data_IF_895503294060
#
_entry.id   IF_895503294060
#
_cell.length_a   1.000
_cell.length_b   1.000
_cell.length_c   1.000
_cell.angle_alpha   90.00
_cell.angle_beta   90.00
_cell.angle_gamma   90.00
#
_symmetry.space_group_name_H-M   'P 1'
#
loop_
_entity.id
_entity.type
_entity.pdbx_description
1 polymer ?
#
# COMPACT_ATOMS: atom_id res chain seq x y z
N UNK A 1 4.19 19.22 -28.94
CA UNK A 1 4.51 17.26 -28.68
C UNK A 1 4.63 17.54 -27.27
N UNK A 2 4.14 16.00 -26.72
CA UNK A 2 4.39 15.79 -25.20
C UNK A 2 5.64 15.30 -25.44
N UNK A 3 6.84 14.93 -24.62
CA UNK A 3 8.23 14.63 -24.41
C UNK A 3 7.97 12.88 -24.14
N UNK A 4 8.26 11.87 -25.03
CA UNK A 4 8.18 10.85 -24.95
C UNK A 4 9.21 10.23 -23.70
N UNK A 5 8.42 9.69 -22.36
CA UNK A 5 9.55 9.07 -21.39
C UNK A 5 9.66 7.59 -21.55
N UNK A 6 10.78 7.86 -21.10
CA UNK A 6 11.69 6.12 -20.86
C UNK A 6 11.00 6.22 -19.36
N UNK A 7 10.41 4.65 -19.02
CA UNK A 7 9.37 4.57 -17.52
C UNK A 7 9.51 3.26 -17.72
N UNK A 8 10.32 2.80 -16.58
CA UNK A 8 10.69 1.84 -15.92
C UNK A 8 9.40 1.01 -14.92
N UNK A 9 8.83 -0.10 -14.92
CA UNK A 9 8.12 -0.97 -14.02
C UNK A 9 8.68 -1.70 -13.20
N UNK A 10 9.29 -1.44 -12.17
CA UNK A 10 9.59 -2.61 -10.80
C UNK A 10 8.87 -3.89 -10.45
N UNK A 11 8.86 -4.77 -11.44
CA UNK A 11 7.98 -6.03 -11.06
C UNK A 11 8.54 -7.17 -11.41
N UNK A 12 8.58 -8.30 -10.55
CA UNK A 12 8.94 -9.64 -10.97
C UNK A 12 7.98 -10.43 -12.15
N UNK A 13 6.60 -9.75 -11.92
CA UNK A 13 5.85 -10.90 -13.09
C UNK A 13 5.15 -9.86 -14.18
N UNK A 14 5.65 -9.75 -15.37
CA UNK A 14 5.18 -9.08 -16.62
C UNK A 14 3.73 -9.47 -16.79
N UNK A 15 3.12 -10.51 -16.48
CA UNK A 15 1.68 -11.26 -16.47
C UNK A 15 0.72 -10.18 -15.85
N UNK A 16 0.78 -9.84 -14.54
CA UNK A 16 0.24 -9.31 -13.55
C UNK A 16 -0.51 -8.57 -14.20
N UNK A 17 -2.21 -8.53 -14.07
CA UNK A 17 -3.01 -7.26 -14.43
C UNK A 17 -2.83 -5.97 -14.57
N UNK A 18 -2.38 -5.72 -13.04
CA UNK A 18 -1.55 -3.85 -12.61
C UNK A 18 -0.20 -3.85 -13.33
N UNK A 19 0.80 -4.41 -14.06
CA UNK A 19 1.83 -4.45 -14.86
C UNK A 19 1.34 -4.45 -15.99
N UNK A 20 0.77 -5.31 -16.60
CA UNK A 20 0.51 -4.85 -18.15
C UNK A 20 -0.70 -4.04 -18.74
N UNK A 21 -1.37 -3.32 -17.43
CA UNK A 21 -2.41 -2.08 -17.18
C UNK A 21 -1.55 -0.81 -17.43
N UNK A 22 -0.24 -0.65 -16.50
CA UNK A 22 0.91 0.47 -16.71
C UNK A 22 1.63 0.48 -17.83
N UNK A 23 1.72 -0.97 -18.01
CA UNK A 23 2.48 -1.08 -20.21
C UNK A 23 2.07 -0.26 -20.61
N UNK A 24 0.27 -0.77 -20.60
CA UNK A 24 -0.55 -0.50 -22.10
C UNK A 24 -0.68 1.03 -21.83
N UNK A 25 -1.12 1.30 -20.58
CA UNK A 25 -1.86 2.84 -20.64
C UNK A 25 -0.34 4.21 -20.98
N UNK A 26 0.32 3.84 -20.57
CA UNK A 26 2.19 3.90 -20.91
C UNK A 26 2.38 4.37 -22.99
N UNK A 27 1.75 3.09 -23.27
CA UNK A 27 2.27 2.59 -24.53
C UNK A 27 1.27 3.64 -25.32
N UNK A 28 -0.02 3.62 -25.06
CA UNK A 28 -0.84 3.94 -25.43
C UNK A 28 -0.85 6.31 -25.20
N UNK A 29 0.27 5.84 -24.47
CA UNK A 29 0.30 7.43 -24.30
C UNK A 29 1.86 8.01 -24.99
N UNK A 30 2.60 7.01 -25.57
CA UNK A 30 3.32 7.32 -26.57
C UNK A 30 4.83 7.13 -26.10
N UNK A 31 5.00 6.52 -24.26
CA UNK A 31 5.88 6.31 -23.71
C UNK A 31 6.82 4.88 -24.08
N UNK A 32 7.76 5.34 -24.02
CA UNK A 32 9.15 3.96 -23.85
C UNK A 32 9.06 2.89 -23.00
N UNK A 33 8.16 1.95 -22.68
CA UNK A 33 7.85 1.04 -21.35
C UNK A 33 8.53 -0.28 -21.07
N UNK A 34 9.56 -0.50 -19.81
CA UNK A 34 10.14 -1.19 -19.41
C UNK A 34 9.66 -1.92 -18.42
N UNK A 35 9.64 -3.40 -18.29
CA UNK A 35 9.66 -4.05 -17.01
C UNK A 35 10.94 -4.54 -16.64
N UNK A 36 11.48 -4.38 -15.41
CA UNK A 36 12.68 -4.74 -14.70
C UNK A 36 12.56 -5.60 -13.33
N UNK A 37 12.60 -6.83 -13.60
CA UNK A 37 12.66 -7.56 -12.04
C UNK A 37 13.62 -6.90 -11.30
N UNK A 38 13.39 -6.27 -9.86
CA UNK A 38 14.37 -5.71 -9.23
C UNK A 38 15.22 -7.09 -8.58
N UNK A 39 15.09 -8.31 -8.30
CA UNK A 39 15.61 -9.03 -7.64
C UNK A 39 16.75 -9.28 -8.46
N UNK A 40 17.03 -8.99 -10.22
CA UNK A 40 17.82 -9.25 -11.12
C UNK A 40 18.74 -8.12 -11.39
N UNK A 41 18.46 -6.75 -10.19
CA UNK A 41 19.43 -5.54 -10.52
C UNK A 41 20.30 -5.85 -9.51
N UNK A 42 21.35 -5.38 -10.32
CA UNK A 42 22.85 -5.42 -9.18
C UNK A 42 23.43 -3.86 -9.36
N UNK A 43 23.75 -3.31 -8.05
CA UNK A 43 24.46 -2.07 -8.05
C UNK A 43 25.78 -1.84 -7.94
N UNK A 44 26.11 -0.99 -8.00
CA UNK A 44 27.90 -0.27 -7.65
C UNK A 44 27.20 0.30 -6.94
N UNK A 45 28.18 0.51 -5.63
CA UNK A 45 27.93 1.64 -4.60
C UNK A 45 29.28 2.77 -4.36
N UNK A 46 29.68 3.07 -6.03
CA UNK A 46 31.11 3.52 -6.34
C UNK A 46 30.95 4.86 -5.16
N UNK A 47 31.40 5.82 -4.96
CA UNK A 47 31.53 7.45 -4.76
C UNK A 47 31.02 8.13 -5.46
N UNK A 48 30.21 9.14 -5.50
CA UNK A 48 29.86 9.73 -6.42
C UNK A 48 29.09 9.18 -7.96
N UNK A 49 29.32 8.31 -7.86
CA UNK A 49 28.81 6.92 -9.55
C UNK A 49 28.02 6.00 -8.90
N UNK A 50 26.51 6.50 -8.70
CA UNK A 50 25.79 5.35 -8.03
C UNK A 50 25.34 4.64 -9.35
N UNK A 51 25.40 3.44 -9.55
CA UNK A 51 24.98 3.02 -11.23
C UNK A 51 24.08 1.52 -10.90
N UNK A 52 23.25 1.25 -11.57
CA UNK A 52 22.13 -0.03 -11.26
C UNK A 52 22.52 -0.59 -12.67
N UNK A 53 22.41 -2.01 -12.48
CA UNK A 53 22.87 -2.85 -13.80
C UNK A 53 21.60 -3.96 -14.14
N UNK A 54 20.87 -4.19 -14.86
CA UNK A 54 20.16 -5.07 -15.12
C UNK A 54 20.70 -5.96 -16.36
N UNK A 55 20.83 -7.15 -16.32
CA UNK A 55 21.12 -8.29 -17.53
C UNK A 55 22.60 -7.80 -18.25
N UNK A 56 23.44 -7.47 -17.31
CA UNK A 56 25.01 -6.73 -17.80
C UNK A 56 24.99 -5.64 -18.19
N UNK A 57 23.70 -5.11 -18.31
CA UNK A 57 23.58 -3.51 -19.04
C UNK A 57 23.17 -2.26 -17.97
N UNK A 58 24.35 -1.68 -17.92
CA UNK A 58 24.19 0.25 -17.22
C UNK A 58 22.43 0.45 -17.08
N UNK A 59 21.24 0.21 -16.73
CA UNK A 59 19.97 0.83 -16.52
C UNK A 59 20.37 2.80 -16.36
N UNK A 60 20.92 3.10 -17.24
CA UNK A 60 20.77 4.78 -17.55
C UNK A 60 19.73 5.30 -18.60
N UNK A 61 19.62 6.59 -18.46
CA UNK A 61 18.35 7.63 -18.99
C UNK A 61 17.13 7.31 -18.73
N UNK A 62 16.69 6.44 -18.00
CA UNK A 62 15.47 6.44 -17.47
C UNK A 62 14.71 8.09 -16.60
N UNK A 63 13.26 8.11 -17.56
CA UNK A 63 13.05 9.25 -16.96
C UNK A 63 11.55 9.13 -15.35
N UNK A 64 11.02 7.96 -15.19
CA UNK A 64 10.70 7.63 -13.98
C UNK A 64 10.12 5.76 -13.68
N UNK A 65 10.22 5.87 -12.55
CA UNK A 65 10.09 4.47 -12.50
C UNK A 65 8.69 4.24 -11.41
N UNK A 66 8.65 3.07 -12.19
CA UNK A 66 6.73 2.90 -11.23
C UNK A 66 6.86 1.55 -10.20
N UNK A 67 7.24 2.04 -9.31
CA UNK A 67 7.26 0.53 -8.21
C UNK A 67 6.33 -0.42 -7.61
N UNK A 68 6.39 -1.39 -8.60
CA UNK A 68 5.15 -2.55 -8.40
C UNK A 68 5.86 -3.53 -6.86
N UNK A 69 6.08 -3.06 -5.76
CA UNK A 69 7.18 -4.52 -4.77
C UNK A 69 5.98 -4.98 -4.36
N UNK A 70 6.17 -6.17 -4.11
CA UNK A 70 5.40 -7.49 -3.05
C UNK A 70 5.82 -7.58 -1.92
N UNK A 71 5.33 -7.58 -0.92
CA UNK A 71 5.72 -7.59 0.25
C UNK A 71 7.14 -8.55 0.53
N UNK A 72 6.86 -9.64 -0.05
CA UNK A 72 7.86 -10.54 0.28
C UNK A 72 9.35 -10.16 -0.43
N UNK A 73 9.57 -9.10 -1.13
CA UNK A 73 11.18 -8.46 -1.62
C UNK A 73 10.82 -7.27 -1.55
N UNK A 74 10.57 -6.65 -0.13
CA UNK A 74 10.37 -5.33 0.14
C UNK A 74 11.46 -4.65 0.42
N UNK A 75 12.41 -5.59 1.11
CA UNK A 75 13.79 -5.22 1.48
C UNK A 75 15.05 -5.00 0.28
N UNK A 76 14.77 -5.63 -0.70
CA UNK A 76 15.93 -5.72 -1.85
C UNK A 76 15.30 -4.50 -3.10
N UNK A 77 14.05 -4.82 -2.80
CA UNK A 77 13.60 -4.00 -4.00
C UNK A 77 13.23 -2.31 -3.97
N UNK A 78 13.27 -2.22 -2.22
CA UNK A 78 13.32 -0.99 -2.06
C UNK A 78 15.03 -0.41 -2.14
N UNK A 79 15.77 -1.33 -1.79
CA UNK A 79 17.00 -0.85 -2.09
C UNK A 79 17.53 -0.29 -3.46
N UNK A 80 17.04 -1.17 -4.03
CA UNK A 80 17.16 -0.69 -5.93
C UNK A 80 16.83 0.11 -6.12
N UNK A 81 15.17 0.73 -5.57
CA UNK A 81 14.32 1.83 -5.88
C UNK A 81 15.33 2.90 -5.30
N UNK A 82 15.67 2.50 -3.75
CA UNK A 82 16.97 3.76 -3.72
C UNK A 82 17.55 4.45 -4.06
N UNK A 83 18.34 3.53 -5.04
CA UNK A 83 19.87 3.59 -5.90
C UNK A 83 19.04 4.22 -6.91
N UNK A 84 18.11 4.20 -7.82
CA UNK A 84 17.57 4.95 -8.73
C UNK A 84 16.95 6.27 -8.26
N UNK A 85 16.46 6.45 -6.92
CA UNK A 85 16.61 7.76 -6.52
C UNK A 85 17.64 9.09 -6.50
N UNK A 86 18.95 8.22 -6.03
CA UNK A 86 20.39 8.61 -6.05
C UNK A 86 20.78 9.17 -7.17
N UNK A 87 20.09 8.43 -8.72
CA UNK A 87 20.30 8.84 -9.51
C UNK A 87 20.29 10.04 -10.41
N UNK A 88 18.16 10.76 -9.05
CA UNK A 88 17.60 11.54 -9.40
C UNK A 88 16.69 11.50 -10.48
N UNK A 89 16.34 9.94 -11.12
CA UNK A 89 15.55 9.47 -11.51
C UNK A 89 14.05 9.81 -10.84
N UNK A 90 12.92 10.22 -11.30
CA UNK A 90 11.70 10.52 -10.82
C UNK A 90 10.85 8.88 -10.60
N UNK A 91 10.94 9.01 -9.15
CA UNK A 91 9.99 7.48 -8.20
C UNK A 91 8.58 8.07 -8.24
N UNK A 92 7.85 7.36 -8.95
CA UNK A 92 6.44 7.12 -8.17
C UNK A 92 6.35 7.22 -6.90
N UNK A 93 6.45 6.69 -6.08
CA UNK A 93 6.48 6.67 -4.64
C UNK A 93 7.85 6.34 -4.46
N UNK A 94 8.42 7.02 -3.46
CA UNK A 94 9.56 6.95 -2.85
C UNK A 94 9.97 5.48 -1.80
N UNK A 95 11.23 5.23 -2.00
CA UNK A 95 11.66 3.67 -1.31
C UNK A 95 10.97 3.97 0.54
N UNK A 96 11.57 5.19 1.22
CA UNK A 96 11.30 5.37 2.53
C UNK A 96 9.21 5.17 2.96
N UNK A 97 8.48 5.55 1.72
CA UNK A 97 7.32 5.75 1.82
C UNK A 97 6.82 4.20 1.68
N UNK A 98 7.13 3.44 0.65
CA UNK A 98 7.10 2.49 0.57
C UNK A 98 7.13 1.35 1.85
N UNK A 99 8.42 1.33 2.44
CA UNK A 99 8.62 0.78 3.53
C UNK A 99 8.34 1.04 4.78
N UNK A 100 7.76 2.62 4.86
CA UNK A 100 6.72 3.12 6.27
C UNK A 100 5.20 2.45 5.75
N UNK A 101 4.69 2.79 5.16
CA UNK A 101 3.89 1.65 4.32
C UNK A 101 3.49 0.03 4.41
N UNK A 102 4.83 -0.48 4.59
CA UNK A 102 5.03 -1.92 4.69
C UNK A 102 4.55 -2.27 6.40
N UNK A 103 5.05 -1.18 7.11
CA UNK A 103 5.59 -1.36 8.48
C UNK A 103 4.20 -1.03 9.01
N UNK A 104 3.52 -1.95 9.64
CA UNK A 104 1.58 -1.67 9.72
C UNK A 104 1.74 -0.66 10.97
N UNK A 105 2.71 -1.51 12.28
CA UNK A 105 3.07 -0.37 13.10
C UNK A 105 3.59 0.58 13.37
N UNK A 106 4.18 1.02 12.72
CA UNK A 106 5.20 2.72 12.19
C UNK A 106 4.10 3.30 11.12
N UNK A 107 3.18 2.78 10.31
CA UNK A 107 1.84 2.91 9.14
C UNK A 107 1.01 3.60 10.62
N UNK A 108 0.18 2.95 11.41
CA UNK A 108 -0.48 3.44 12.10
C UNK A 108 -0.25 4.53 13.43
N UNK A 109 1.22 4.54 13.67
CA UNK A 109 1.74 5.53 14.69
C UNK A 109 2.22 6.65 13.88
N UNK A 110 2.36 7.02 12.50
CA UNK A 110 2.18 8.02 11.71
C UNK A 110 0.47 8.56 11.92
N UNK A 111 -0.51 7.94 10.99
CA UNK A 111 -1.58 8.48 11.12
C UNK A 111 -2.11 8.77 12.30
N UNK A 112 -1.53 8.10 13.54
CA UNK A 112 -2.04 8.28 14.92
C UNK A 112 -1.75 10.01 15.47
N UNK A 113 -0.21 10.08 15.32
CA UNK A 113 0.77 11.30 15.09
C UNK A 113 -0.19 12.90 14.56
N UNK A 114 -0.96 12.40 13.60
CA UNK A 114 -1.16 13.29 12.58
C UNK A 114 -2.78 13.14 13.02
N UNK A 115 -2.88 12.81 13.85
CA UNK A 115 -4.43 12.86 14.13
C UNK A 115 -5.77 12.44 13.49
N UNK A 116 -5.25 11.14 12.49
CA UNK A 116 -6.03 10.42 11.73
C UNK A 116 -7.19 9.75 12.20
N UNK A 117 -7.82 9.49 11.96
CA UNK A 117 -8.83 8.75 12.75
C UNK A 117 -9.19 7.07 12.43
N UNK A 118 -8.40 6.02 13.29
CA UNK A 118 -8.57 4.89 12.86
C UNK A 118 -9.06 3.87 14.24
N UNK A 119 -9.76 2.18 13.74
CA UNK A 119 -9.53 1.36 14.84
C UNK A 119 -8.59 1.21 16.09
N UNK A 120 -9.16 1.59 17.73
CA UNK A 120 -8.32 1.59 18.50
C UNK A 120 -7.34 0.37 18.61
N UNK A 121 -6.01 0.88 18.48
CA UNK A 121 -4.72 -0.74 18.02
C UNK A 121 -3.83 -0.18 18.97
N UNK A 122 -3.91 -1.28 20.08
CA UNK A 122 -2.69 -1.80 21.24
C UNK A 122 -2.29 -3.07 20.47
N UNK A 123 -0.33 -2.74 20.80
CA UNK A 123 0.90 -3.59 20.37
C UNK A 123 1.90 -3.48 21.65
N UNK A 124 1.67 -5.19 22.61
CA UNK A 124 2.70 -5.41 23.41
C UNK A 124 3.68 -6.32 23.20
N UNK A 125 4.55 -6.55 23.45
CA UNK A 125 5.60 -7.52 23.90
C UNK A 125 5.30 -8.25 24.53
N UNK A 126 5.68 -7.99 26.01
CA UNK A 126 5.24 -9.09 26.84
C UNK A 126 4.08 -9.69 27.49
N UNK A 127 4.26 -11.00 27.44
CA UNK A 127 2.94 -11.53 28.54
C UNK A 127 1.89 -10.84 28.92
N UNK A 128 2.52 -10.28 30.07
CA UNK A 128 2.13 -9.80 31.27
C UNK A 128 0.87 -8.82 30.84
N UNK A 129 1.37 -8.37 29.70
CA UNK A 129 0.51 -6.96 29.10
C UNK A 129 -0.59 -7.20 28.69
N UNK A 130 -0.47 -8.83 28.43
CA UNK A 130 -1.97 -9.41 27.48
C UNK A 130 -3.57 -8.92 28.04
N UNK A 131 -3.59 -8.52 29.16
CA UNK A 131 -5.07 -8.36 29.70
C UNK A 131 -5.11 -6.76 29.47
N UNK A 132 -4.15 -6.11 29.97
CA UNK A 132 -4.31 -4.78 29.38
C UNK A 132 -4.69 -4.33 28.37
N UNK A 133 -3.68 -4.83 27.62
CA UNK A 133 -3.95 -4.45 25.86
C UNK A 133 -5.15 -4.69 25.25
N UNK A 134 -5.75 -6.15 25.68
CA UNK A 134 -6.96 -6.47 25.54
C UNK A 134 -8.51 -5.35 25.68
N UNK A 135 -7.94 -5.14 27.20
CA UNK A 135 -9.04 -4.19 27.34
C UNK A 135 -8.77 -2.80 26.94
N UNK A 136 -7.45 -2.12 27.02
CA UNK A 136 -7.12 -1.18 25.72
C UNK A 136 -7.87 -0.88 24.35
N UNK A 137 -8.08 -2.13 24.11
CA UNK A 137 -8.64 -2.15 22.51
C UNK A 137 -10.58 -2.59 22.27
N UNK A 138 -10.84 -2.53 23.96
CA UNK A 138 -12.69 -2.78 24.57
C UNK A 138 -12.43 -4.21 24.32
N UNK A 139 -11.79 -5.05 24.31
CA UNK A 139 -12.26 -6.47 24.73
C UNK A 139 -12.98 -7.18 23.56
N UNK A 140 -13.27 -7.98 23.38
CA UNK A 140 -13.50 -9.09 22.51
C UNK A 140 -15.10 -8.90 21.74
N UNK A 141 -15.69 -8.65 20.77
CA UNK A 141 -14.42 -9.34 19.24
C UNK A 141 -13.32 -8.02 19.45
N UNK A 142 -12.17 -8.62 18.75
CA UNK A 142 -11.27 -7.90 18.33
C UNK A 142 -10.61 -8.74 17.11
N UNK A 143 -9.97 -7.83 16.58
CA UNK A 143 -8.59 -8.21 15.48
C UNK A 143 -7.70 -8.50 15.94
N UNK A 144 -7.01 -9.38 15.71
CA UNK A 144 -5.02 -9.62 16.05
C UNK A 144 -4.78 -9.87 14.56
N UNK A 145 -4.13 -9.01 13.91
CA UNK A 145 -3.23 -9.14 12.98
C UNK A 145 -1.35 -9.08 13.30
N UNK A 146 -0.92 -10.27 12.00
CA UNK A 146 0.58 -9.98 11.83
C UNK A 146 1.24 -8.50 11.62
N UNK A 147 2.61 -8.35 12.19
CA UNK A 147 2.87 -6.71 11.56
C UNK A 147 3.33 -6.91 10.36
N UNK A 148 3.64 -8.48 9.84
CA UNK A 148 4.24 -8.83 8.74
C UNK A 148 3.17 -9.52 8.05
N UNK A 149 2.71 -9.66 6.31
CA UNK A 149 1.54 -9.82 5.99
C UNK A 149 0.96 -8.77 4.83
N UNK A 150 0.60 -9.90 3.86
CA UNK A 150 -0.63 -9.06 3.01
C UNK A 150 -1.43 -9.74 2.62
N UNK A 151 -2.83 -9.16 1.76
CA UNK A 151 -3.92 -9.88 1.51
C UNK A 151 -4.86 -10.30 2.31
N UNK A 152 -4.47 -9.81 3.59
CA UNK A 152 -5.44 -10.30 4.85
C UNK A 152 -4.70 -11.86 5.51
N UNK A 153 -3.88 -12.35 4.97
CA UNK A 153 -2.88 -13.38 6.17
C UNK A 153 -2.96 -12.46 6.97
N UNK A 154 -2.28 -14.05 8.12
CA UNK A 154 -2.29 -13.27 9.71
C UNK A 154 -2.93 -12.66 10.21
N UNK A 155 -4.47 -12.34 9.73
CA UNK A 155 -5.55 -11.34 10.38
C UNK A 155 -6.55 -12.22 10.60
N UNK A 156 -6.86 -12.36 12.14
CA UNK A 156 -7.84 -13.16 13.48
C UNK A 156 -8.87 -12.41 13.87
N UNK A 157 -9.88 -13.03 13.14
CA UNK A 157 -11.05 -12.46 14.69
C UNK A 157 -11.32 -13.32 15.52
N UNK A 158 -11.30 -12.93 16.52
CA UNK A 158 -11.11 -13.34 18.08
C UNK A 158 -12.52 -13.19 18.73
N UNK A 159 -13.66 -13.73 18.55
CA UNK A 159 -14.71 -13.70 18.90
C UNK A 159 -15.18 -13.51 20.51
N UNK A 160 -14.22 -14.03 21.34
CA UNK A 160 -14.30 -14.04 22.26
C UNK A 160 -12.62 -14.38 23.56
N UNK A 161 -12.61 -13.89 24.26
CA UNK A 161 -11.65 -12.52 25.10
C UNK A 161 -10.51 -14.89 25.37
N UNK A 162 -11.19 -15.47 25.32
CA UNK A 162 -10.48 -16.78 25.63
C UNK A 162 -9.97 -17.20 24.35
N UNK A 163 -10.51 -17.01 22.77
CA UNK A 163 -9.72 -16.96 21.20
C UNK A 163 -8.75 -16.14 21.46
N UNK A 164 -8.51 -14.91 21.89
CA UNK A 164 -8.01 -13.99 22.16
C UNK A 164 -6.64 -13.91 22.38
N UNK A 165 -7.03 -14.92 23.92
CA UNK A 165 -5.64 -15.08 24.34
C UNK A 165 -4.81 -16.63 23.76
N UNK A 166 -5.48 -17.35 22.84
CA UNK A 166 -5.05 -18.36 22.12
C UNK A 166 -3.96 -18.00 21.28
N UNK A 167 -4.79 -17.15 20.54
CA UNK A 167 -4.11 -16.83 19.57
C UNK A 167 -2.83 -15.82 19.38
N UNK A 168 -2.99 -15.02 20.77
CA UNK A 168 -1.40 -14.12 20.75
C UNK A 168 -0.46 -15.16 21.79
N UNK A 169 -1.18 -16.33 22.33
CA UNK A 169 0.02 -17.00 23.53
C UNK A 169 0.65 -17.91 21.63
N UNK A 170 -0.58 -18.41 21.07
CA UNK A 170 0.20 -18.92 19.42
C UNK A 170 1.18 -18.08 18.36
N UNK A 171 1.02 -16.66 18.31
CA UNK A 171 1.73 -15.85 17.77
C UNK A 171 3.14 -15.60 18.49
N UNK A 172 2.79 -15.41 19.93
CA UNK A 172 4.01 -15.18 21.09
C UNK A 172 5.47 -16.48 21.10
N UNK A 173 4.55 -17.54 20.74
CA UNK A 173 5.24 -18.66 20.60
C UNK A 173 5.98 -18.93 19.47
N UNK A 174 5.34 -18.16 18.41
CA UNK A 174 6.68 -18.45 17.23
C UNK A 174 7.55 -17.43 17.38
N UNK A 175 7.51 -16.68 18.04
CA UNK A 175 8.22 -15.06 17.88
C UNK A 175 7.48 -13.91 16.94
N UNK A 176 6.09 -14.12 16.62
CA UNK A 176 5.84 -13.45 15.72
C UNK A 176 5.28 -11.75 16.27
N UNK A 177 5.40 -10.22 16.03
CA UNK A 177 4.93 -9.19 16.22
C UNK A 177 3.29 -9.32 15.62
N UNK A 178 2.82 -8.53 16.26
CA UNK A 178 1.15 -8.87 16.11
C UNK A 178 1.01 -7.43 17.02
N UNK A 179 -0.65 -6.88 16.62
CA UNK A 179 -1.23 -5.90 16.84
C UNK A 179 -2.40 -6.59 17.18
N UNK A 180 -3.23 -5.92 18.41
CA UNK A 180 -4.79 -6.39 18.31
C UNK A 180 -5.34 -4.48 18.08
N UNK A 181 -6.80 -5.17 17.22
CA UNK A 181 -7.42 -4.08 17.21
C UNK A 181 -8.60 -4.10 17.40
N UNK A 182 -9.69 -2.86 17.80
CA UNK A 182 -10.73 -3.43 18.00
C UNK A 182 -11.67 -3.62 16.65
N UNK A 183 -12.94 -4.70 17.11
CA UNK A 183 -13.60 -4.49 15.67
C UNK A 183 -14.64 -3.95 15.52
N UNK A 184 -14.83 -3.37 14.25
CA UNK A 184 -16.02 -2.71 13.66
C UNK A 184 -17.03 -3.70 13.61
N UNK A 185 -17.75 -3.47 14.33
CA UNK A 185 -19.45 -4.66 13.98
C UNK A 185 -19.92 -4.08 12.94
N UNK A 186 -20.71 -2.87 13.32
CA UNK A 186 -21.24 -2.08 12.58
C UNK A 186 -21.30 -1.68 11.14
N UNK A 187 -19.77 -1.83 10.62
CA UNK A 187 -19.64 -2.28 8.82
C UNK A 187 -19.69 -3.29 8.69
N UNK A 188 -20.01 -4.47 9.63
CA UNK A 188 -21.14 -6.18 8.62
C UNK A 188 -19.63 -6.44 7.50
N UNK A 189 -18.55 -6.49 7.58
CA UNK A 189 -17.45 -7.26 6.84
C UNK A 189 -17.61 -6.34 5.79
N UNK A 190 -17.83 -4.87 5.57
CA UNK A 190 -17.15 -3.77 4.71
C UNK A 190 -16.21 -3.16 4.82
N UNK A 191 -16.06 -2.81 3.54
CA UNK A 191 -14.72 -1.23 3.76
C UNK A 191 -14.92 -0.77 2.20
N UNK A 192 -14.23 0.46 2.47
CA UNK A 192 -14.00 1.06 1.26
C UNK A 192 -12.05 1.39 0.53
N UNK A 193 -12.35 0.67 -0.29
CA UNK A 193 -10.99 1.07 -1.06
C UNK A 193 -10.99 1.71 -1.82
N UNK A 194 -10.44 3.26 -1.54
CA UNK A 194 -10.22 4.62 -1.98
C UNK A 194 -8.51 4.43 -2.94
N UNK A 195 -8.59 4.91 -4.25
CA UNK A 195 -7.17 5.05 -5.12
C UNK A 195 -7.11 6.72 -5.35
N UNK A 196 -5.68 6.96 -4.49
CA UNK A 196 -4.97 8.08 -4.68
C UNK A 196 -4.02 8.20 -5.47
N UNK A 197 -4.32 9.43 -5.76
CA UNK A 197 -3.29 9.37 -7.17
C UNK A 197 -2.88 11.26 -7.43
N UNK A 198 -1.49 11.09 -6.23
CA UNK A 198 -1.34 12.85 -6.18
C UNK A 198 -2.38 13.04 -4.92
N UNK A 199 -2.75 14.41 -5.27
CA UNK A 199 -3.89 14.88 -4.05
C UNK A 199 -5.09 14.77 -4.44
N UNK A 200 -5.52 13.22 -5.19
CA UNK A 200 -7.27 12.86 -5.54
C UNK A 200 -7.14 11.58 -5.22
N UNK A 201 -8.77 11.23 -5.06
CA UNK A 201 -9.17 9.87 -5.15
C UNK A 201 -9.68 9.95 -6.58
N UNK A 202 -9.17 8.99 -7.40
CA UNK A 202 -9.40 9.19 -8.93
C UNK A 202 -9.96 7.90 -8.60
N UNK A 203 -10.76 7.22 -8.05
CA UNK A 203 -11.29 5.76 -7.77
C UNK A 203 -11.68 5.31 -6.63
N UNK A 204 -12.96 4.79 -6.44
CA UNK A 204 -13.84 4.46 -4.55
C UNK A 204 -14.29 3.24 -4.87
N UNK A 205 -14.18 2.07 -4.51
CA UNK A 205 -15.24 1.20 -4.34
C UNK A 205 -15.52 1.05 -2.95
N UNK A 206 -16.74 0.06 -2.42
CA UNK A 206 -16.91 -0.89 -1.26
C UNK A 206 -16.63 -2.20 -1.65
N UNK A 207 -15.90 -2.61 -0.77
CA UNK A 207 -15.55 -4.13 -0.88
C UNK A 207 -16.18 -4.54 0.10
N UNK A 208 -17.11 -5.89 0.02
CA UNK A 208 -18.15 -6.59 0.78
C UNK A 208 -17.65 -8.04 1.18
N UNK A 209 -17.64 -8.23 1.86
CA UNK A 209 -16.97 -10.35 2.56
C UNK A 209 -18.45 -10.97 2.46
N UNK A 210 -17.80 -12.31 1.76
CA UNK A 210 -19.00 -13.14 1.48
C UNK A 210 -19.89 -13.20 2.87
N UNK A 211 -20.82 -14.27 3.20
CA UNK A 211 -21.05 -14.58 4.44
C UNK A 211 -20.11 -15.04 5.35
N UNK A 212 -20.03 -15.09 6.63
CA UNK A 212 -19.15 -16.02 7.03
C UNK A 212 -17.74 -15.59 7.30
N UNK A 213 -17.57 -14.16 6.50
CA UNK A 213 -15.91 -13.84 6.35
C UNK A 213 -16.24 -12.25 6.95
N UNK A 214 -15.31 -12.20 7.23
CA UNK A 214 -15.24 -10.68 8.10
C UNK A 214 -14.25 -9.65 7.10
N UNK A 215 -13.19 -10.13 6.23
CA UNK A 215 -12.64 -9.69 5.47
C UNK A 215 -12.98 -9.29 3.90
N UNK A 216 -13.00 -7.98 3.59
CA UNK A 216 -13.93 -7.87 2.34
C UNK A 216 -12.48 -7.71 1.40
N UNK A 217 -11.18 -8.76 1.12
CA UNK A 217 -10.75 -8.77 0.35
C UNK A 217 -11.31 -9.63 -0.69
N UNK A 218 -11.31 -9.17 -1.77
CA UNK A 218 -11.56 -9.75 -3.39
C UNK A 218 -10.97 -11.01 -3.45
N UNK A 219 -9.43 -11.16 -2.90
CA UNK A 219 -8.92 -12.58 -3.36
C UNK A 219 -9.63 -13.68 -2.77
N UNK A 220 -10.23 -13.41 -1.61
CA UNK A 220 -11.27 -14.35 -0.56
C UNK A 220 -12.46 -14.48 -0.85
N UNK A 221 -12.91 -13.70 -1.97
CA UNK A 221 -14.37 -13.74 -2.59
C UNK A 221 -15.45 -12.89 -1.70
N UNK A 222 -14.85 -11.81 -1.72
CA UNK A 222 -15.14 -11.00 -1.56
C UNK A 222 -15.67 -9.93 -2.95
N UNK A 223 -17.14 -9.05 -2.62
CA UNK A 223 -17.55 -8.51 -4.02
C UNK A 223 -16.81 -7.16 -4.03
N UNK A 224 -17.18 -6.26 -5.15
CA UNK A 224 -16.97 -4.88 -5.15
C UNK A 224 -17.54 -3.98 -6.32
N UNK A 225 -18.24 -3.05 -5.84
CA UNK A 225 -19.32 -1.96 -6.55
C UNK A 225 -18.51 -0.31 -6.29
N UNK A 226 -18.31 0.15 -7.21
CA UNK A 226 -18.27 1.73 -7.21
C UNK A 226 -19.24 2.43 -6.00
N UNK A 227 -18.12 3.45 -5.19
CA UNK A 227 -19.05 4.13 -4.25
C UNK A 227 -18.87 5.73 -4.19
N UNK A 228 -19.89 6.28 -4.35
CA UNK A 228 -19.42 7.49 -3.86
C UNK A 228 -19.03 8.38 -2.45
N UNK A 229 -17.78 8.87 -2.07
CA UNK A 229 -17.56 9.03 -0.94
C UNK A 229 -18.00 10.30 -0.22
N UNK A 230 -18.18 10.33 1.19
CA UNK A 230 -18.19 11.51 1.61
C UNK A 230 -16.61 12.65 1.33
N UNK A 231 -17.20 13.55 1.73
CA UNK A 231 -15.94 14.77 1.71
C UNK A 231 -14.88 14.52 2.55
N UNK A 232 -15.34 13.82 3.78
CA UNK A 232 -14.48 13.51 4.82
C UNK A 232 -13.92 12.12 4.58
N UNK A 233 -14.21 11.13 3.99
CA UNK A 233 -13.72 10.16 3.69
C UNK A 233 -12.98 10.67 2.30
N UNK A 234 -12.93 11.27 1.52
CA UNK A 234 -11.85 11.64 0.57
C UNK A 234 -10.31 12.42 1.04
N UNK A 235 -11.01 13.59 1.91
CA UNK A 235 -10.08 13.90 2.75
C UNK A 235 -8.90 13.34 3.32
N UNK A 236 -9.71 12.13 4.11
CA UNK A 236 -8.89 11.62 4.81
C UNK A 236 -8.08 10.68 4.30
N UNK A 237 -8.61 10.11 3.25
CA UNK A 237 -7.81 9.30 2.30
C UNK A 237 -6.74 9.91 1.80
N UNK A 238 -6.56 10.85 1.26
CA UNK A 238 -5.94 11.44 0.79
C UNK A 238 -4.77 12.42 1.83
N UNK A 239 -5.17 12.53 2.78
CA UNK A 239 -4.36 12.86 3.64
C UNK A 239 -3.59 12.07 4.55
N UNK A 240 -4.25 10.37 4.66
CA UNK A 240 -3.87 9.53 5.22
C UNK A 240 -2.49 9.12 4.11
N UNK A 241 -2.38 9.32 3.01
CA UNK A 241 -1.78 8.92 1.35
C UNK A 241 -0.27 9.90 1.86
N UNK A 242 -0.67 11.38 1.80
CA UNK A 242 0.56 12.14 1.93
C UNK A 242 1.00 11.98 3.62
N UNK A 243 0.83 11.38 4.42
CA UNK A 243 1.36 11.44 5.91
C UNK A 243 2.10 9.90 5.80
N UNK A 244 1.82 9.39 5.00
CA UNK A 244 2.97 8.65 4.76
C UNK A 244 3.73 8.64 3.47
N UNK A 245 3.85 9.58 2.60
CA UNK A 245 4.64 10.14 1.95
C UNK A 245 4.15 9.36 0.45
N UNK A 246 2.91 8.62 0.18
CA UNK A 246 3.21 8.19 -1.15
C UNK A 246 2.09 8.87 -2.00
N UNK A 247 2.79 8.99 -2.90
CA UNK A 247 1.76 9.54 -4.49
C UNK A 247 0.73 8.94 -5.00
N UNK A 248 0.62 7.32 -4.99
CA UNK A 248 0.06 6.34 -5.17
C UNK A 248 0.02 5.49 -4.07
N UNK A 249 -1.50 5.37 -3.62
CA UNK A 249 -1.98 4.47 -2.77
C UNK A 249 -3.42 3.95 -2.88
N UNK A 250 -3.30 2.65 -2.25
CA UNK A 250 -4.56 2.15 -1.87
C UNK A 250 -4.69 2.48 -0.25
N UNK A 251 -6.37 3.68 -0.13
CA UNK A 251 -6.22 3.61 1.42
C UNK A 251 -7.92 2.82 1.67
N UNK A 252 -7.88 2.02 2.81
CA UNK A 252 -8.55 1.24 2.92
C UNK A 252 -9.04 2.08 4.17
N UNK A 253 -10.83 2.03 4.25
CA UNK A 253 -11.13 3.17 5.49
C UNK A 253 -12.46 1.99 6.07
N UNK A 254 -12.85 1.83 7.11
CA UNK A 254 -13.71 1.09 7.93
C UNK A 254 -14.75 2.69 8.16
N UNK A 255 -16.26 2.32 7.94
CA UNK A 255 -17.53 2.95 7.99
C UNK A 255 -17.32 2.25 9.61
N UNK A 256 -17.58 3.08 10.85
CA UNK A 256 -17.84 3.61 11.94
C UNK A 256 -19.02 4.29 12.46
N UNK A 257 -19.38 3.88 13.52
CA UNK A 257 -20.33 4.32 14.65
C UNK A 257 -19.77 5.98 14.93
N UNK A 258 -18.84 6.27 14.72
CA UNK A 258 -17.75 7.42 15.60
C UNK A 258 -17.19 8.34 13.90
N UNK A 259 -17.56 7.60 13.02
CA UNK A 259 -17.53 8.17 11.44
C UNK A 259 -16.34 7.11 10.62
N UNK A 260 -15.55 7.83 9.69
CA UNK A 260 -14.89 6.89 8.86
C UNK A 260 -13.65 6.41 9.83
N UNK A 261 -13.16 5.57 9.46
CA UNK A 261 -11.60 5.27 10.17
C UNK A 261 -10.44 4.03 9.08
N UNK A 262 -9.30 5.10 9.22
CA UNK A 262 -8.13 4.38 8.27
C UNK A 262 -8.15 2.84 8.64
N UNK A 263 -7.87 2.34 7.97
CA UNK A 263 -7.68 0.27 8.64
C UNK A 263 -6.43 0.28 7.90
N UNK A 264 -5.58 0.52 6.92
CA UNK A 264 -4.42 0.08 6.07
C UNK A 264 -4.34 1.53 5.26
N UNK A 265 -2.76 1.88 4.49
CA UNK A 265 -2.62 2.54 3.77
C UNK A 265 -1.45 1.71 2.51
N UNK A 266 -1.82 0.88 1.25
CA UNK A 266 -1.12 0.13 0.42
C UNK A 266 -0.30 0.84 -0.60
N UNK A 267 0.97 1.11 -0.51
CA UNK A 267 2.06 1.48 -1.85
C UNK A 267 1.85 0.73 -2.98
N UNK A 268 1.20 -0.25 -2.97
CA UNK A 268 1.06 -1.06 -4.28
C UNK A 268 -0.25 -1.58 -4.49
N UNK A 269 -1.23 -0.72 -4.45
CA UNK A 269 -2.30 -1.67 -4.73
C UNK A 269 -2.94 -1.78 -6.48
N UNK A 270 -3.85 -2.96 -5.91
CA UNK A 270 -3.86 -3.65 -6.86
C UNK A 270 -5.10 -3.26 -8.26
N UNK A 271 -4.93 -3.04 -9.17
CA UNK A 271 -5.90 -2.31 -10.29
C UNK A 271 -6.79 -2.94 -10.61
N UNK A 272 -6.38 -4.36 -10.76
CA UNK A 272 -7.84 -4.97 -11.18
C UNK A 272 -9.55 -5.01 -10.65
N UNK A 273 -9.73 -5.03 -9.31
CA UNK A 273 -10.59 -5.01 -8.83
C UNK A 273 -11.55 -3.55 -8.99
N UNK A 274 -10.46 -2.63 -8.74
CA UNK A 274 -10.61 -1.30 -8.97
C UNK A 274 -11.26 -0.75 -10.15
N UNK A 275 -10.65 -0.94 -11.69
CA UNK A 275 -11.25 -0.76 -12.68
C UNK A 275 -12.11 -1.72 -13.32
N UNK A 276 -12.09 -2.63 -12.69
CA UNK A 276 -13.67 -3.65 -13.05
C UNK A 276 -14.52 -3.32 -12.34
N UNK A 277 -14.95 -2.40 -10.99
CA UNK A 277 -15.93 -2.00 -10.50
C UNK A 277 -16.50 -1.05 -10.44
N UNK A 278 -15.50 0.30 -11.32
CA UNK A 278 -15.39 1.44 -11.76
C UNK A 278 -15.72 2.06 -13.01
N UNK A 279 -14.67 1.05 -13.81
CA UNK A 279 -14.71 1.56 -15.17
C UNK A 279 -13.70 2.78 -15.20
N UNK A 280 -12.98 2.81 -14.34
CA UNK A 280 -12.12 3.79 -14.83
C UNK A 280 -10.63 3.51 -15.23
N UNK A 281 -10.02 4.51 -15.70
CA UNK A 281 -8.42 4.02 -16.27
C UNK A 281 -7.57 4.49 -14.95
N UNK A 282 -7.35 3.55 -14.45
CA UNK A 282 -6.20 3.99 -13.16
C UNK A 282 -5.17 3.80 -13.93
N UNK A 283 -4.56 3.34 -14.38
CA UNK A 283 -3.81 3.13 -15.08
C UNK A 283 -3.06 4.64 -16.07
N UNK A 284 -4.29 5.33 -16.96
CA UNK A 284 -4.55 6.01 -17.43
C UNK A 284 -3.80 7.75 -16.46
N UNK A 285 -4.63 7.35 -15.45
CA UNK A 285 -4.57 8.54 -14.48
C UNK A 285 -3.11 9.30 -13.79
N UNK A 286 -2.47 7.57 -13.23
CA UNK A 286 -1.23 7.27 -13.02
C UNK A 286 0.04 8.00 -14.02
N UNK A 287 -0.01 7.44 -15.09
CA UNK A 287 0.29 8.05 -16.30
C UNK A 287 0.38 9.54 -16.28
N UNK A 288 -0.55 9.65 -16.50
CA UNK A 288 -0.96 11.58 -16.32
C UNK A 288 0.19 12.16 -15.06
N UNK A 289 -0.18 11.60 -13.84
CA UNK A 289 0.69 11.79 -13.03
C UNK A 289 2.19 11.94 -13.39
N UNK A 290 2.55 11.26 -13.77
CA UNK A 290 4.46 10.88 -13.75
C UNK A 290 4.50 12.19 -15.01
N UNK A 291 3.68 12.01 -16.29
CA UNK A 291 3.75 12.84 -16.94
C UNK A 291 4.00 14.80 -16.55
N UNK A 292 3.52 14.66 -15.55
CA UNK A 292 3.34 16.22 -14.90
C UNK A 292 5.11 16.50 -13.92
N UNK A 293 5.01 15.28 -12.99
CA UNK A 293 5.65 15.48 -12.36
C UNK A 293 7.25 14.86 -12.53
N UNK A 294 7.40 13.77 -13.56
CA UNK A 294 8.93 13.33 -13.93
C UNK A 294 10.10 14.87 -13.96
N UNK A 295 9.48 15.89 -14.68
CA UNK A 295 9.96 16.89 -15.46
C UNK A 295 10.43 17.65 -14.09
N UNK A 296 9.81 18.02 -13.37
CA UNK A 296 10.35 19.34 -11.51
C UNK A 296 11.36 18.29 -11.21
N UNK A 297 12.10 16.88 -11.29
CA UNK A 297 13.39 16.67 -10.55
C UNK A 297 14.52 16.80 -11.37
N UNK A 298 14.52 16.83 -12.35
CA UNK A 298 15.79 16.95 -13.40
C UNK A 298 15.91 18.78 -13.46
N UNK A 299 15.50 20.08 -12.80
CA UNK A 299 15.63 21.31 -12.49
C UNK A 299 15.74 21.16 -10.99
N UNK A 300 15.60 20.83 -10.23
CA UNK A 300 16.22 20.49 -8.32
C UNK A 300 17.06 19.85 -8.34
N UNK A 301 18.61 20.50 -8.06
CA UNK A 301 19.59 19.37 -8.11
C UNK A 301 19.27 19.87 -6.53
N UNK A 302 19.10 18.91 -5.73
CA UNK A 302 18.86 18.96 -4.20
C UNK A 302 20.20 19.43 -3.70
#
# INVERSE_FOLDING_TARGET
MKKRLKIAILSRNTRLYSTKRLVEAGMKRGHDMYVIDPLRCYMNLAADNPEIHFKGRKLADLDAIVPRIGASVTFYATAVLRQFEMTGVFTLNDSDAIVRARDKLRSLQLLSRFGIAMPVTGFAHAPDDTEDLMKLVGDAPMIIKLTEGSQGQGVVLAETRQAAESVIDAFRGLNAHFLVQRFIKEAQGADLRCFVVGNKVVAAMKRQARRGEFRANLHKGGSAVEVKLSTKERDMAIRAAEVIGLNVAGVDIIRSAQGPQILEVNSSPGLEGIEASTKKDIAGEIMAFIEKNSKRRRNGRA
#
